data_IF_660846193321
#
_entry.id   IF_660846193321
#
_cell.length_a   1.000
_cell.length_b   1.000
_cell.length_c   1.000
_cell.angle_alpha   90.00
_cell.angle_beta   90.00
_cell.angle_gamma   90.00
#
_symmetry.space_group_name_H-M   'P 1'
#
loop_
_entity.id
_entity.type
_entity.pdbx_description
1 polymer ?
#
# COMPACT_ATOMS: atom_id res chain seq x y z
N UNK A 1 24.76 19.70 -7.94
CA UNK A 1 26.03 18.79 -7.57
C UNK A 1 25.54 18.26 -5.90
N UNK A 2 25.23 16.59 -6.12
CA UNK A 2 25.04 16.27 -5.11
C UNK A 2 25.98 16.23 -3.94
N UNK A 3 25.87 16.56 -2.50
CA UNK A 3 26.57 16.50 -1.46
C UNK A 3 26.64 15.24 -0.98
N UNK A 4 28.04 14.43 -1.25
CA UNK A 4 28.02 13.31 -0.88
C UNK A 4 27.49 12.87 0.82
N UNK A 5 27.67 13.24 1.52
CA UNK A 5 27.62 13.94 2.96
C UNK A 5 26.47 13.79 3.48
N UNK A 6 25.15 13.91 2.56
CA UNK A 6 23.72 13.89 3.03
C UNK A 6 23.09 13.56 2.35
N UNK A 7 21.92 12.25 3.25
CA UNK A 7 21.19 10.85 2.64
C UNK A 7 20.39 12.12 1.73
N UNK A 8 19.79 11.09 0.82
CA UNK A 8 19.01 11.59 -0.10
C UNK A 8 17.75 10.21 -0.08
N UNK A 9 16.71 10.89 -0.32
CA UNK A 9 15.07 9.98 -0.23
C UNK A 9 14.39 9.93 -1.75
N UNK A 10 14.85 9.59 -3.12
CA UNK A 10 13.25 9.01 -4.09
C UNK A 10 12.36 8.05 -3.52
N UNK A 11 11.19 9.28 -3.33
CA UNK A 11 10.11 8.17 -2.91
C UNK A 11 9.07 8.21 -4.06
N UNK A 12 8.29 6.68 -4.39
CA UNK A 12 7.71 6.63 -5.32
C UNK A 12 6.47 6.01 -4.79
N UNK A 13 5.36 6.80 -4.66
CA UNK A 13 4.04 6.54 -4.41
C UNK A 13 3.40 5.84 -5.52
N UNK A 14 2.75 4.64 -5.00
CA UNK A 14 1.83 3.92 -6.06
C UNK A 14 2.80 2.91 -6.70
N UNK A 15 3.73 2.60 -6.34
CA UNK A 15 4.93 2.03 -7.37
C UNK A 15 4.82 0.98 -7.98
N UNK A 16 3.75 0.09 -7.42
CA UNK A 16 2.79 -1.01 -8.77
C UNK A 16 2.42 -0.26 -9.95
N UNK A 17 1.68 1.00 -9.60
CA UNK A 17 0.93 1.49 -10.76
C UNK A 17 1.26 1.72 -12.38
N UNK A 18 2.92 1.20 -12.41
CA UNK A 18 3.37 1.68 -13.38
C UNK A 18 4.02 -0.08 -13.81
N UNK A 19 4.20 0.16 -15.56
CA UNK A 19 5.15 -1.37 -15.23
C UNK A 19 6.55 -0.79 -15.15
N UNK A 20 6.99 -1.24 -14.47
CA UNK A 20 8.23 -0.36 -13.65
C UNK A 20 9.21 -1.04 -14.15
N UNK A 21 9.53 -2.13 -14.87
CA UNK A 21 10.02 -2.84 -15.99
C UNK A 21 10.41 -2.29 -16.88
N UNK A 22 9.28 -1.39 -17.66
CA UNK A 22 9.60 -0.24 -18.81
C UNK A 22 9.85 0.60 -18.74
N UNK A 23 9.59 1.49 -17.52
CA UNK A 23 9.95 2.61 -17.14
C UNK A 23 11.06 2.80 -16.35
N UNK A 24 12.01 1.71 -16.39
CA UNK A 24 13.52 1.75 -15.29
C UNK A 24 14.07 0.86 -16.65
N UNK A 25 13.74 0.32 -17.62
CA UNK A 25 14.56 -0.39 -18.24
C UNK A 25 15.72 -1.31 -18.08
N UNK A 26 17.09 -0.74 -18.26
CA UNK A 26 18.19 -1.39 -17.83
C UNK A 26 18.55 -0.79 -16.51
N UNK A 27 17.84 0.47 -16.47
CA UNK A 27 18.41 1.13 -15.27
C UNK A 27 17.87 0.78 -14.03
N UNK A 28 16.94 -0.78 -13.97
CA UNK A 28 16.56 -1.40 -12.97
C UNK A 28 17.91 -2.50 -12.53
N UNK A 29 18.98 -2.61 -12.43
CA UNK A 29 20.28 -3.03 -12.62
C UNK A 29 20.36 -2.05 -10.93
N UNK A 30 20.42 -1.19 -11.07
CA UNK A 30 21.21 0.38 -10.24
C UNK A 30 20.53 -0.09 -8.84
N UNK A 31 18.87 -0.59 -9.12
CA UNK A 31 18.52 -0.81 -7.93
C UNK A 31 18.77 -2.71 -7.28
N UNK A 32 20.36 -3.15 -8.01
CA UNK A 32 20.82 -4.07 -7.27
C UNK A 32 21.15 -4.00 -5.55
N UNK A 33 21.38 -4.25 -4.83
CA UNK A 33 21.67 -4.60 -3.72
C UNK A 33 23.01 -5.09 -3.64
N UNK A 34 23.61 -4.12 -4.39
CA UNK A 34 25.23 -4.45 -4.37
C UNK A 34 26.13 -3.75 -3.08
N UNK A 35 26.72 -4.54 -1.96
CA UNK A 35 27.66 -4.07 -0.88
C UNK A 35 28.95 -3.21 -1.52
N UNK A 36 29.49 -4.67 -2.21
CA UNK A 36 30.89 -4.37 -2.54
C UNK A 36 31.29 -3.68 -4.07
N UNK A 37 30.21 -3.12 -4.81
CA UNK A 37 30.45 -2.54 -6.00
C UNK A 37 29.89 -1.31 -5.84
N UNK A 38 30.49 -0.14 -6.81
CA UNK A 38 29.40 1.19 -7.49
C UNK A 38 28.07 0.94 -7.94
N UNK A 39 27.27 1.30 -8.05
CA UNK A 39 25.79 1.18 -8.39
C UNK A 39 25.71 1.45 -9.78
N UNK A 40 26.56 1.14 -11.07
CA UNK A 40 26.88 1.69 -11.95
C UNK A 40 26.36 0.61 -13.46
N UNK A 41 25.83 1.42 -14.47
CA UNK A 41 25.45 0.70 -15.76
C UNK A 41 26.09 1.71 -16.75
N UNK A 42 26.40 1.28 -17.75
CA UNK A 42 26.07 1.79 -19.14
C UNK A 42 25.08 1.31 -20.15
N UNK A 43 24.42 2.39 -19.94
CA UNK A 43 22.99 2.54 -21.18
C UNK A 43 23.67 2.83 -22.51
N UNK A 44 23.43 1.64 -23.45
CA UNK A 44 23.51 1.54 -24.79
C UNK A 44 22.66 3.34 -25.33
N UNK A 45 21.79 3.36 -24.91
CA UNK A 45 20.36 4.46 -25.31
C UNK A 45 21.09 6.09 -24.56
N UNK A 46 21.41 6.96 -25.89
CA UNK A 46 21.27 8.08 -25.36
C UNK A 46 20.02 8.86 -24.90
N UNK A 47 20.21 8.48 -23.06
CA UNK A 47 18.95 9.41 -22.33
C UNK A 47 19.30 10.84 -22.14
N UNK A 48 20.47 11.54 -22.56
CA UNK A 48 20.60 12.91 -22.22
C UNK A 48 21.48 13.70 -23.28
N UNK A 49 21.53 13.37 -24.71
CA UNK A 49 22.07 14.51 -25.39
C UNK A 49 23.78 13.97 -25.71
N UNK A 50 24.34 13.42 -24.33
CA UNK A 50 25.96 12.85 -24.60
C UNK A 50 26.10 11.15 -24.19
N UNK A 51 27.28 10.99 -25.50
CA UNK A 51 27.42 9.88 -26.12
C UNK A 51 27.65 8.88 -24.40
N UNK A 52 27.11 8.19 -24.86
CA UNK A 52 27.86 6.89 -23.48
C UNK A 52 27.58 7.45 -22.73
N UNK A 53 26.48 7.51 -21.66
CA UNK A 53 26.54 7.80 -19.57
C UNK A 53 26.40 6.67 -19.55
N UNK A 54 27.96 6.34 -18.65
CA UNK A 54 27.46 6.23 -17.49
C UNK A 54 26.83 6.65 -16.81
N UNK A 55 25.69 5.64 -16.12
CA UNK A 55 24.72 6.23 -14.81
C UNK A 55 25.02 5.52 -13.79
N UNK A 56 25.48 6.41 -12.39
CA UNK A 56 25.36 5.92 -11.29
C UNK A 56 25.09 6.55 -10.56
N UNK A 57 24.24 5.46 -9.86
CA UNK A 57 23.73 6.06 -8.53
C UNK A 57 24.17 6.17 -6.96
N UNK A 58 23.91 7.13 -6.49
CA UNK A 58 24.88 7.76 -5.50
C UNK A 58 24.40 6.67 -4.26
N UNK A 59 25.57 6.37 -3.41
CA UNK A 59 25.65 5.95 -1.96
C UNK A 59 24.50 6.24 -1.23
N UNK A 60 24.66 7.44 -1.31
CA UNK A 60 23.82 8.42 0.02
C UNK A 60 22.29 8.52 -0.75
N UNK A 61 21.70 7.86 -1.96
CA UNK A 61 20.26 7.55 -2.32
C UNK A 61 19.70 6.28 -2.38
N UNK A 62 18.95 6.77 -1.19
CA UNK A 62 17.44 5.58 -0.68
C UNK A 62 16.45 5.77 -1.89
N UNK A 63 15.73 4.63 -1.91
CA UNK A 63 14.53 4.78 -2.79
C UNK A 63 13.28 4.19 -1.59
N UNK A 64 12.46 4.52 -1.70
CA UNK A 64 11.43 3.77 -0.95
C UNK A 64 10.02 4.40 -1.67
N UNK A 65 9.47 2.47 -1.96
CA UNK A 65 8.26 2.45 -2.66
C UNK A 65 7.25 2.34 -1.90
N UNK A 66 5.96 3.14 -1.80
CA UNK A 66 4.75 2.31 -1.54
C UNK A 66 3.95 1.89 -2.34
N UNK A 67 2.93 0.77 -1.90
CA UNK A 67 2.32 -0.30 -2.32
C UNK A 67 0.75 -0.38 -2.22
N UNK A 68 -0.15 -0.42 -2.76
CA UNK A 68 -1.43 -0.47 -2.06
C UNK A 68 -1.55 -2.06 -2.75
N UNK A 69 -1.67 -2.89 -1.63
CA UNK A 69 -1.44 -4.45 -1.65
C UNK A 69 -2.80 -4.95 -1.90
N UNK A 70 -3.97 -3.85 -2.12
CA UNK A 70 -5.38 -4.35 -2.46
C UNK A 70 -5.63 -4.30 -3.60
N UNK A 71 -4.93 -3.58 -4.21
CA UNK A 71 -5.16 -2.88 -6.11
C UNK A 71 -5.03 -4.10 -6.78
N UNK A 72 -5.86 -4.36 -7.07
CA UNK A 72 -6.08 -6.31 -7.89
C UNK A 72 -5.59 -5.45 -9.43
N UNK A 73 -6.01 -4.38 -9.44
CA UNK A 73 -6.07 -3.65 -11.24
C UNK A 73 -4.49 -3.56 -12.24
N UNK A 74 -3.99 -3.52 -10.61
CA UNK A 74 -2.50 -3.17 -11.32
C UNK A 74 -1.24 -4.24 -11.69
N UNK A 75 -0.08 -3.98 -11.79
CA UNK A 75 0.87 -5.03 -13.05
C UNK A 75 1.44 -5.49 -10.98
N UNK A 76 1.29 -6.84 -11.17
CA UNK A 76 2.17 -7.91 -10.41
C UNK A 76 3.70 -7.27 -10.75
N UNK A 77 4.31 -6.89 -9.66
CA UNK A 77 5.58 -6.42 -9.60
C UNK A 77 6.44 -8.06 -9.74
N UNK A 78 7.28 -7.23 -11.23
CA UNK A 78 7.69 -8.73 -11.63
C UNK A 78 8.91 -9.55 -10.69
N UNK A 79 9.16 -10.67 -10.63
CA UNK A 79 10.02 -11.51 -9.61
C UNK A 79 11.30 -10.58 -9.89
N UNK A 80 11.87 -10.42 -10.90
CA UNK A 80 13.15 -9.27 -11.41
C UNK A 80 13.34 -8.12 -10.54
N UNK A 81 12.09 -7.33 -10.74
CA UNK A 81 12.18 -6.33 -9.68
C UNK A 81 12.03 -6.52 -8.08
N UNK A 82 11.13 -7.44 -7.36
CA UNK A 82 11.08 -8.25 -6.02
C UNK A 82 12.39 -8.24 -5.64
N UNK A 83 13.34 -8.94 -6.52
CA UNK A 83 14.82 -9.08 -5.70
C UNK A 83 15.26 -8.11 -5.15
N UNK A 84 15.16 -7.01 -5.52
CA UNK A 84 16.19 -5.23 -5.92
C UNK A 84 15.57 -4.69 -4.48
N UNK A 85 14.22 -4.89 -4.39
CA UNK A 85 13.57 -3.91 -3.19
C UNK A 85 13.17 -4.80 -1.97
N UNK A 86 13.60 -4.52 -0.86
CA UNK A 86 13.14 -5.16 0.60
C UNK A 86 11.58 -4.70 0.83
N UNK A 87 10.72 -5.80 1.21
CA UNK A 87 9.46 -5.92 1.39
C UNK A 87 9.12 -5.32 2.58
N UNK A 88 8.23 -4.41 3.30
CA UNK A 88 8.08 -4.32 4.78
C UNK A 88 5.95 -4.04 4.81
N UNK A 89 5.60 -4.86 5.24
CA UNK A 89 4.46 -4.94 5.48
C UNK A 89 3.80 -4.32 6.51
N UNK A 90 2.96 -3.10 6.05
CA UNK A 90 2.01 -2.53 6.64
C UNK A 90 0.58 -2.98 7.12
N UNK A 91 0.25 -3.60 8.00
CA UNK A 91 -0.98 -3.69 8.57
C UNK A 91 -1.46 -2.76 9.10
N UNK A 92 -3.17 -2.11 9.33
CA UNK A 92 -3.83 -1.77 10.04
C UNK A 92 -3.18 -2.05 11.86
N UNK A 93 -2.83 -0.67 12.70
CA UNK A 93 -2.56 -0.79 14.12
C UNK A 93 -3.29 -0.33 14.89
N UNK A 94 -4.45 -1.13 15.51
CA UNK A 94 -5.25 -1.11 16.51
C UNK A 94 -4.91 -0.05 17.46
N UNK A 95 -3.45 0.10 17.83
CA UNK A 95 -3.66 1.20 18.86
C UNK A 95 -3.49 2.67 18.51
N UNK A 96 -2.87 2.90 17.39
CA UNK A 96 -3.30 4.36 16.59
C UNK A 96 -5.25 4.68 16.40
N UNK A 97 -6.05 3.51 16.29
CA UNK A 97 -7.37 3.89 16.48
C UNK A 97 -7.60 3.80 17.97
N UNK A 98 -7.52 3.12 18.90
CA UNK A 98 -7.83 3.09 20.42
C UNK A 98 -7.40 4.66 20.74
N UNK A 99 -6.17 5.07 20.20
CA UNK A 99 -5.68 6.80 20.62
C UNK A 99 -6.20 7.45 20.11
N UNK A 100 -7.09 7.54 19.22
CA UNK A 100 -7.25 8.88 18.10
C UNK A 100 -8.71 9.03 18.01
N UNK A 101 -9.39 7.70 17.79
CA UNK A 101 -11.05 7.53 17.35
C UNK A 101 -12.05 7.41 18.47
N UNK A 102 -12.89 7.86 18.06
CA UNK A 102 -14.13 7.91 18.64
C UNK A 102 -13.99 6.27 19.59
N UNK A 103 -15.45 6.08 20.33
CA UNK A 103 -15.60 4.88 20.62
C UNK A 103 -16.52 3.89 19.78
N UNK A 104 -17.12 4.75 18.89
CA UNK A 104 -18.29 3.94 18.00
C UNK A 104 -16.53 3.28 17.30
N UNK A 105 -15.99 3.98 16.34
CA UNK A 105 -14.95 3.67 15.63
C UNK A 105 -13.79 2.82 16.03
N UNK A 106 -13.64 2.76 17.35
CA UNK A 106 -12.86 1.53 17.81
C UNK A 106 -13.64 0.53 17.47
N UNK A 107 -15.02 0.52 18.00
CA UNK A 107 -15.82 -0.85 17.62
C UNK A 107 -16.28 -1.09 16.47
N UNK A 108 -16.42 -0.16 15.40
CA UNK A 108 -16.48 -0.80 13.97
C UNK A 108 -15.04 -1.23 13.68
N UNK A 109 -13.87 -0.70 13.82
CA UNK A 109 -12.75 -1.28 13.43
C UNK A 109 -12.15 -2.67 14.37
N UNK A 110 -13.02 -2.77 15.32
CA UNK A 110 -12.43 -4.10 16.44
C UNK A 110 -13.06 -5.54 15.68
N UNK A 111 -14.70 -5.14 15.54
CA UNK A 111 -15.75 -5.88 14.67
C UNK A 111 -15.38 -6.46 13.25
N UNK A 112 -14.29 -5.54 12.55
CA UNK A 112 -14.11 -5.49 11.32
C UNK A 112 -12.68 -6.42 11.37
N UNK A 113 -11.72 -5.75 12.21
CA UNK A 113 -10.92 -6.48 12.34
C UNK A 113 -10.78 -8.33 12.96
N UNK A 114 -11.79 -8.19 13.33
CA UNK A 114 -12.11 -10.09 13.75
C UNK A 114 -12.81 -10.55 12.82
N UNK A 115 -13.90 -9.99 12.34
CA UNK A 115 -13.95 -11.01 10.79
C UNK A 115 -13.10 -11.18 10.08
N UNK A 116 -12.33 -10.27 9.90
CA UNK A 116 -11.26 -10.69 8.76
C UNK A 116 -9.87 -11.95 9.90
N UNK A 117 -9.89 -11.76 10.54
CA UNK A 117 -8.67 -12.46 11.84
C UNK A 117 -9.24 -13.95 11.12
N UNK A 118 -10.83 -13.86 11.51
CA UNK A 118 -11.59 -15.47 12.33
C UNK A 118 -11.78 -15.94 10.37
N UNK A 119 -11.83 -14.81 9.24
CA UNK A 119 -12.47 -15.59 8.08
C UNK A 119 -11.54 -15.31 6.96
N UNK A 120 -10.96 -14.82 6.72
CA UNK A 120 -9.77 -14.32 5.83
C UNK A 120 -8.54 -14.99 5.65
N UNK A 121 -8.54 -15.10 4.11
CA UNK A 121 -7.43 -16.40 3.91
C UNK A 121 -6.55 -15.89 3.12
N UNK A 122 -5.10 -16.27 2.89
CA UNK A 122 -4.38 -15.55 1.96
C UNK A 122 -4.69 -14.23 1.10
N UNK A 123 -4.93 -13.76 0.34
CA UNK A 123 -5.19 -11.97 -0.07
C UNK A 123 -6.09 -11.63 -0.07
N UNK A 124 -7.13 -12.28 1.00
CA UNK A 124 -8.26 -11.73 1.21
C UNK A 124 -7.91 -10.72 2.61
N UNK A 125 -6.94 -11.29 3.13
CA UNK A 125 -6.80 -10.30 4.50
C UNK A 125 -6.03 -9.17 4.21
N UNK A 126 -5.27 -8.81 3.09
CA UNK A 126 -4.85 -7.81 2.25
C UNK A 126 -5.93 -6.39 2.21
N UNK A 127 -6.85 -6.95 1.87
CA UNK A 127 -8.31 -6.29 1.62
C UNK A 127 -8.53 -5.26 3.05
N UNK A 128 -8.62 -5.74 4.04
CA UNK A 128 -8.53 -5.44 5.04
C UNK A 128 -8.49 -3.29 5.33
N UNK A 129 -9.53 -3.07 5.68
CA UNK A 129 -9.57 -1.46 5.38
C UNK A 129 -8.28 -0.75 6.44
N UNK A 130 -7.73 -0.25 6.11
CA UNK A 130 -6.63 0.84 7.23
C UNK A 130 -7.21 1.31 8.22
N UNK A 131 -6.57 1.59 9.40
CA UNK A 131 -7.24 2.51 10.70
C UNK A 131 -7.18 3.78 10.29
N UNK A 132 -7.07 4.52 9.00
CA UNK A 132 -6.99 5.79 8.55
C UNK A 132 -9.06 5.89 8.38
N UNK A 133 -9.66 4.76 8.12
CA UNK A 133 -11.37 4.90 8.20
C UNK A 133 -11.40 5.07 9.74
N UNK A 134 -11.01 4.71 10.48
CA UNK A 134 -11.93 4.75 11.92
C UNK A 134 -10.64 6.04 12.72
N UNK A 135 -10.68 6.82 12.27
CA UNK A 135 -9.91 7.85 12.99
C UNK A 135 -10.57 9.10 13.13
N UNK A 136 -11.94 9.08 12.97
CA UNK A 136 -12.72 10.09 13.25
C UNK A 136 -13.17 10.48 14.92
N UNK A 137 -12.91 11.62 15.27
CA UNK A 137 -12.63 11.53 17.43
C UNK A 137 -14.93 12.22 17.22
N UNK A 138 -15.28 12.82 16.43
CA UNK A 138 -16.67 13.26 16.70
C UNK A 138 -17.87 12.01 16.35
N UNK A 139 -18.63 11.58 17.14
CA UNK A 139 -19.47 10.52 17.11
C UNK A 139 -20.48 10.76 15.57
N UNK A 140 -20.57 11.77 15.42
CA UNK A 140 -22.04 12.24 14.28
C UNK A 140 -20.94 12.28 13.03
N UNK A 141 -19.73 12.88 12.42
CA UNK A 141 -19.09 12.81 11.79
C UNK A 141 -18.90 11.45 11.61
N UNK A 142 -18.48 10.45 12.49
CA UNK A 142 -18.19 9.15 12.42
C UNK A 142 -19.29 8.17 11.76
N UNK A 143 -20.26 8.30 12.36
CA UNK A 143 -21.66 7.71 11.51
C UNK A 143 -21.88 8.14 9.94
N UNK A 144 -21.27 9.04 9.33
CA UNK A 144 -20.99 9.41 7.99
C UNK A 144 -20.53 9.12 7.38
N UNK A 145 -19.01 8.66 7.87
CA UNK A 145 -17.95 8.59 7.85
C UNK A 145 -17.53 6.82 7.41
N UNK A 146 -18.78 6.24 8.06
CA UNK A 146 -18.87 4.79 8.10
C UNK A 146 -20.45 4.55 7.02
N UNK A 147 -20.97 5.10 7.03
CA UNK A 147 -21.49 5.20 5.62
C UNK A 147 -21.42 5.94 4.13
N UNK A 148 -20.22 6.62 4.29
CA UNK A 148 -20.34 7.35 3.07
C UNK A 148 -18.45 6.67 2.07
N UNK A 149 -17.54 6.12 3.67
CA UNK A 149 -16.52 5.74 3.20
C UNK A 149 -16.68 4.27 3.34
N UNK A 150 -16.61 3.71 4.16
CA UNK A 150 -16.25 2.19 4.64
C UNK A 150 -17.54 1.43 3.86
N UNK A 151 -18.79 1.50 4.16
CA UNK A 151 -19.97 0.99 3.44
C UNK A 151 -19.89 0.61 1.87
N UNK A 152 -19.97 1.68 1.30
CA UNK A 152 -19.60 1.63 -0.43
C UNK A 152 -18.21 0.59 -1.01
N UNK A 153 -17.02 0.96 0.06
CA UNK A 153 -15.69 0.03 0.00
C UNK A 153 -16.13 -1.33 0.12
N UNK A 154 -16.84 -1.49 1.31
CA UNK A 154 -17.25 -3.45 1.31
C UNK A 154 -18.10 -3.39 0.45
N UNK A 155 -19.07 -2.59 0.31
CA UNK A 155 -20.21 -3.47 -0.66
C UNK A 155 -19.46 -3.47 -2.04
N UNK A 156 -18.55 -2.72 -2.57
CA UNK A 156 -17.86 -3.23 -3.58
C UNK A 156 -17.01 -4.16 -3.33
N UNK A 157 -16.44 -5.09 -2.19
CA UNK A 157 -15.85 -6.30 -2.11
C UNK A 157 -16.60 -7.12 -2.11
N UNK A 158 -18.02 -7.29 -1.92
CA UNK A 158 -19.04 -8.31 -2.14
C UNK A 158 -19.72 -8.43 -3.03
N UNK A 159 -19.86 -6.94 -4.16
CA UNK A 159 -19.96 -6.76 -5.79
C UNK A 159 -18.94 -7.80 -6.43
N UNK A 160 -17.53 -7.59 -6.14
CA UNK A 160 -16.74 -7.95 -7.05
C UNK A 160 -16.18 -9.53 -6.08
N UNK A 161 -16.81 -10.27 -5.66
CA UNK A 161 -16.67 -11.56 -4.89
C UNK A 161 -15.11 -11.38 -4.23
N UNK A 162 -14.87 -10.30 -4.38
CA UNK A 162 -12.98 -10.31 -2.98
C UNK A 162 -13.13 -10.85 -2.10
N UNK A 163 -14.15 -10.86 -0.97
CA UNK A 163 -15.01 -11.70 0.24
C UNK A 163 -15.59 -12.38 -0.10
N UNK A 164 -15.92 -13.94 -0.94
CA UNK A 164 -16.82 -14.35 -1.07
C UNK A 164 -16.62 -15.65 -0.18
N UNK A 165 -15.81 -15.90 0.83
CA UNK A 165 -15.37 -16.85 0.96
C UNK A 165 -16.19 -16.58 2.75
N UNK A 166 -16.63 -15.20 2.49
CA UNK A 166 -16.89 -14.90 4.09
C UNK A 166 -17.99 -13.41 4.23
N UNK A 167 -18.76 -13.50 3.36
CA UNK A 167 -20.19 -12.73 2.39
C UNK A 167 -20.92 -12.67 3.31
N UNK A 168 -21.15 -13.21 4.28
CA UNK A 168 -22.51 -13.31 5.12
C UNK A 168 -21.93 -13.21 6.46
N UNK A 169 -20.89 -12.45 6.99
CA UNK A 169 -20.21 -11.87 7.79
C UNK A 169 -20.02 -10.51 7.33
N UNK A 170 -19.53 -9.93 6.50
CA UNK A 170 -19.43 -9.18 5.55
C UNK A 170 -20.73 -7.73 5.59
N UNK A 171 -21.85 -8.45 5.04
CA UNK A 171 -23.33 -8.11 4.94
C UNK A 171 -23.72 -8.30 6.35
N UNK A 172 -23.76 -8.76 7.14
CA UNK A 172 -23.57 -8.59 9.18
C UNK A 172 -22.95 -7.06 9.25
N UNK A 173 -21.88 -7.25 9.45
CA UNK A 173 -21.67 -6.03 9.65
C UNK A 173 -21.78 -4.32 8.56
N UNK A 174 -22.52 -4.87 7.30
CA UNK A 174 -22.58 -3.35 6.65
C UNK A 174 -25.04 -3.13 7.45
N UNK A 175 -24.94 -4.36 8.01
CA UNK A 175 -26.43 -4.13 8.70
C UNK A 175 -25.97 -3.85 10.36
N UNK A 176 -25.34 -4.06 10.91
CA UNK A 176 -24.86 -2.85 11.86
C UNK A 176 -24.76 -1.30 11.44
N UNK A 177 -23.49 -1.13 10.49
CA UNK A 177 -23.44 0.18 10.11
C UNK A 177 -24.84 0.93 9.98
N UNK A 178 -25.26 0.36 9.13
CA UNK A 178 -26.93 0.73 9.10
C UNK A 178 -27.58 1.28 10.51
N UNK A 179 -27.33 0.13 11.59
CA UNK A 179 -28.06 0.39 12.94
C UNK A 179 -27.70 1.53 13.48
N UNK A 180 -26.28 1.57 13.45
CA UNK A 180 -25.52 2.92 14.29
C UNK A 180 -25.74 4.38 13.22
N UNK A 181 -26.43 4.39 12.40
CA UNK A 181 -26.46 5.58 11.27
C UNK A 181 -28.37 5.62 11.15
N UNK A 182 -28.83 5.05 11.12
CA UNK A 182 -30.06 5.47 11.59
C UNK A 182 -30.53 6.20 13.07
#
# INVERSE_FOLDING_TARGET
RATPERPYLLHIDEINRADLAKVLGEAIYLFEPKADAARSITLEHQFLGADGQVVEMPENLHVLGTMNSADRSVAILDLAIRRRFAFVSLWPQKTVVNELACDLMKDAFDRLLNIFVDHASGEAMSLMPGHSYFLEQDTDRAKLALQTELQPLLTEYLAQGYVAGFAGEIAGYLQWIDAQTS
#
